data_IF_487769740866
#
_entry.id   IF_487769740866
#
_cell.length_a   1.000
_cell.length_b   1.000
_cell.length_c   1.000
_cell.angle_alpha   90.00
_cell.angle_beta   90.00
_cell.angle_gamma   90.00
#
_symmetry.space_group_name_H-M   'P 1'
#
loop_
_entity.id
_entity.type
_entity.pdbx_description
1 polymer ?
#
# COMPACT_ATOMS: atom_id res chain seq x y z
N UNK A 1 0.31 -47.55 -14.01
CA UNK A 1 0.55 -46.36 -13.59
C UNK A 1 0.66 -44.68 -14.50
N UNK A 2 -0.38 -43.90 -14.23
CA UNK A 2 -0.47 -43.15 -15.15
C UNK A 2 0.55 -41.77 -15.14
N UNK A 3 1.03 -41.66 -16.05
CA UNK A 3 2.03 -40.31 -15.73
C UNK A 3 0.98 -38.99 -15.96
N UNK A 4 0.59 -38.34 -14.85
CA UNK A 4 -0.38 -37.03 -14.89
C UNK A 4 0.73 -35.90 -14.70
N UNK A 5 1.64 -35.35 -15.54
CA UNK A 5 2.79 -34.60 -15.18
C UNK A 5 2.90 -33.49 -15.87
N UNK A 6 2.08 -33.38 -16.64
CA UNK A 6 1.99 -31.66 -18.10
C UNK A 6 1.48 -30.79 -17.52
N UNK A 7 -0.31 -31.06 -17.48
CA UNK A 7 -1.21 -30.51 -17.27
C UNK A 7 -1.87 -29.67 -16.23
N UNK A 8 -1.26 -29.39 -15.17
CA UNK A 8 -1.45 -28.91 -13.91
C UNK A 8 -0.49 -27.93 -13.49
N UNK A 9 0.76 -28.07 -14.03
CA UNK A 9 1.64 -26.66 -13.61
C UNK A 9 1.31 -25.88 -14.51
N UNK A 10 0.66 -25.91 -15.86
CA UNK A 10 0.50 -25.54 -16.90
C UNK A 10 -0.75 -24.28 -17.32
N UNK A 11 -2.01 -24.77 -15.71
CA UNK A 11 -3.14 -23.91 -15.80
C UNK A 11 -3.15 -23.51 -14.34
N UNK A 12 -2.65 -23.90 -13.44
CA UNK A 12 -2.34 -23.55 -11.93
C UNK A 12 -1.19 -22.31 -12.43
N UNK A 13 -0.36 -22.17 -12.60
CA UNK A 13 -0.12 -20.48 -13.23
C UNK A 13 -0.63 -19.43 -13.58
N UNK A 14 -1.10 -20.04 -14.67
CA UNK A 14 -1.89 -18.79 -15.73
C UNK A 14 -3.09 -18.89 -14.83
N UNK A 15 -3.65 -19.13 -13.68
CA UNK A 15 -5.05 -18.79 -12.74
C UNK A 15 -4.10 -18.15 -11.72
N UNK A 16 -3.49 -18.35 -11.35
CA UNK A 16 -2.78 -17.44 -10.35
C UNK A 16 -2.32 -16.33 -10.44
N UNK A 17 -1.85 -15.97 -11.84
CA UNK A 17 -1.19 -15.17 -12.58
C UNK A 17 -2.64 -13.84 -13.00
N UNK A 18 -3.72 -14.62 -13.49
CA UNK A 18 -4.97 -14.41 -13.71
C UNK A 18 -5.43 -13.33 -12.00
N UNK A 19 -5.56 -14.26 -11.11
CA UNK A 19 -6.26 -13.98 -10.40
C UNK A 19 -5.29 -12.35 -9.37
N UNK A 20 -3.73 -13.06 -9.46
CA UNK A 20 -3.10 -11.38 -8.90
C UNK A 20 -3.43 -10.34 -9.68
N UNK A 21 -3.56 -10.09 -10.84
CA UNK A 21 -3.23 -9.68 -12.04
C UNK A 21 -4.74 -9.12 -11.65
N UNK A 22 -5.99 -9.29 -11.48
CA UNK A 22 -7.34 -9.16 -11.15
C UNK A 22 -7.32 -8.55 -9.34
N UNK A 23 -6.23 -8.49 -9.09
CA UNK A 23 -6.14 -7.61 -8.16
C UNK A 23 -5.69 -5.86 -7.95
N UNK A 24 -5.08 -5.62 -9.07
CA UNK A 24 -4.45 -4.67 -9.57
C UNK A 24 -5.63 -3.83 -10.32
N UNK A 25 -5.74 -2.62 -10.21
CA UNK A 25 -6.78 -1.68 -11.38
C UNK A 25 -6.29 -1.41 -12.31
N UNK A 26 -5.04 -1.26 -12.24
CA UNK A 26 -4.15 -1.48 -13.44
C UNK A 26 -2.39 -1.78 -13.35
N UNK A 27 -2.09 -2.18 -14.51
CA UNK A 27 -0.55 -2.77 -14.73
C UNK A 27 -0.15 -2.82 -15.69
N UNK A 28 0.94 -2.29 -15.75
CA UNK A 28 1.80 -2.92 -17.54
C UNK A 28 2.89 -3.84 -17.38
N UNK A 29 3.79 -3.90 -16.76
CA UNK A 29 4.36 -4.82 -16.99
C UNK A 29 4.62 -5.86 -15.73
N UNK A 30 3.50 -6.66 -15.59
CA UNK A 30 3.15 -7.69 -14.49
C UNK A 30 4.04 -8.88 -14.83
N UNK A 31 5.35 -9.59 -13.90
CA UNK A 31 5.84 -10.25 -14.20
C UNK A 31 5.91 -11.16 -12.92
N UNK A 32 5.66 -12.61 -12.91
CA UNK A 32 5.26 -13.17 -12.24
C UNK A 32 6.16 -14.42 -12.52
N UNK A 33 6.95 -14.82 -11.27
CA UNK A 33 7.75 -15.81 -10.93
C UNK A 33 7.30 -16.60 -9.84
N UNK A 34 6.64 -18.29 -10.35
CA UNK A 34 6.53 -19.10 -9.07
C UNK A 34 7.10 -19.93 -9.13
N UNK A 35 7.83 -20.03 -8.11
CA UNK A 35 8.78 -21.56 -7.69
C UNK A 35 8.21 -22.57 -7.40
N UNK A 36 7.57 -23.68 -7.93
CA UNK A 36 6.79 -24.60 -6.97
C UNK A 36 7.04 -26.11 -7.78
N UNK A 37 7.53 -27.30 -7.03
CA UNK A 37 7.20 -28.76 -7.34
C UNK A 37 5.86 -28.92 -7.62
N UNK A 38 5.88 -30.04 -8.92
CA UNK A 38 4.22 -30.16 -9.46
C UNK A 38 3.83 -30.74 -8.26
N UNK A 39 3.87 -31.69 -7.25
CA UNK A 39 3.68 -32.32 -6.29
C UNK A 39 2.94 -31.37 -5.17
N UNK A 40 3.64 -29.83 -4.59
CA UNK A 40 3.59 -28.93 -4.06
C UNK A 40 2.46 -28.49 -4.63
N UNK A 41 1.92 -28.18 -5.81
CA UNK A 41 1.09 -27.78 -6.78
C UNK A 41 -0.20 -28.71 -6.68
N UNK A 42 0.03 -29.35 -6.63
CA UNK A 42 -1.35 -30.71 -6.44
C UNK A 42 -1.76 -30.81 -4.73
N UNK A 43 -1.13 -30.61 -4.11
CA UNK A 43 -1.79 -30.29 -2.25
C UNK A 43 -1.82 -29.15 -2.25
N UNK A 44 -2.09 -28.07 -3.36
CA UNK A 44 -2.36 -26.86 -2.81
C UNK A 44 -1.45 -25.75 -2.76
N UNK A 45 -0.03 -25.86 -2.74
CA UNK A 45 1.29 -24.98 -1.67
C UNK A 45 1.94 -24.51 -3.12
N UNK A 46 2.10 -23.62 -2.72
CA UNK A 46 2.81 -22.74 -3.84
C UNK A 46 3.90 -22.02 -2.93
N UNK A 47 5.39 -22.22 -2.69
CA UNK A 47 6.17 -22.20 -1.96
C UNK A 47 7.12 -20.70 -2.21
N UNK A 48 6.78 -20.52 -3.08
CA UNK A 48 7.39 -18.82 -3.69
C UNK A 48 6.46 -18.22 -4.73
N UNK A 49 6.27 -17.17 -4.38
CA UNK A 49 5.78 -16.67 -5.90
C UNK A 49 6.63 -14.94 -5.49
N UNK A 50 7.19 -14.50 -6.84
CA UNK A 50 7.93 -13.17 -7.22
C UNK A 50 7.06 -12.46 -7.79
N UNK A 51 6.81 -11.53 -7.46
CA UNK A 51 5.86 -10.55 -8.16
C UNK A 51 6.64 -9.02 -8.41
N UNK A 52 6.78 -8.69 -9.60
CA UNK A 52 7.46 -7.51 -10.19
C UNK A 52 6.60 -6.85 -10.92
N UNK A 53 5.85 -5.33 -10.88
CA UNK A 53 5.70 -4.52 -11.71
C UNK A 53 5.93 -2.72 -11.72
N UNK A 54 5.85 -2.25 -12.96
CA UNK A 54 6.33 -1.25 -13.21
C UNK A 54 5.14 -0.72 -13.38
N UNK A 55 4.69 0.87 -13.42
CA UNK A 55 3.26 1.62 -13.47
C UNK A 55 1.88 0.43 -13.10
N UNK A 56 2.16 0.26 -11.58
CA UNK A 56 1.04 -0.31 -11.07
C UNK A 56 0.28 0.32 -10.30
N UNK A 57 -1.20 -0.32 -10.01
CA UNK A 57 -2.27 0.84 -9.77
C UNK A 57 -2.82 -0.35 -8.67
N UNK A 58 -2.93 -0.33 -7.40
CA UNK A 58 -3.47 -1.13 -6.49
C UNK A 58 -4.55 -0.37 -5.51
N UNK A 59 -5.85 0.13 -5.77
CA UNK A 59 -6.53 0.78 -5.18
C UNK A 59 -6.69 1.91 -5.32
N UNK A 60 -6.03 2.72 -6.29
CA UNK A 60 -6.14 3.55 -6.78
C UNK A 60 -4.77 4.37 -5.96
N UNK A 61 -3.63 3.28 -5.33
CA UNK A 61 -2.39 3.84 -5.28
C UNK A 61 -1.62 3.47 -6.59
N UNK A 62 -0.88 4.50 -7.03
CA UNK A 62 0.19 4.02 -8.03
C UNK A 62 1.34 4.13 -7.85
N UNK A 63 2.36 3.07 -8.30
CA UNK A 63 3.65 2.63 -7.69
C UNK A 63 4.38 3.18 -9.09
N UNK A 64 5.40 3.14 -9.14
CA UNK A 64 6.56 3.47 -10.72
C UNK A 64 7.02 2.25 -10.34
N UNK A 65 7.15 1.23 -9.37
CA UNK A 65 7.73 -0.23 -9.28
C UNK A 65 7.26 -0.56 -8.08
N UNK A 66 7.46 -2.02 -8.19
CA UNK A 66 6.93 -3.10 -7.54
C UNK A 66 7.62 -4.26 -6.97
N UNK A 67 8.69 -4.70 -6.27
CA UNK A 67 8.99 -6.12 -6.18
C UNK A 67 8.94 -6.82 -5.03
N UNK A 68 7.67 -7.84 -5.18
CA UNK A 68 7.51 -8.56 -4.00
C UNK A 68 7.16 -9.83 -3.83
N UNK A 69 8.24 -10.92 -2.85
CA UNK A 69 7.83 -12.20 -2.92
C UNK A 69 7.25 -12.26 -1.70
N UNK A 70 6.55 -13.53 -1.88
CA UNK A 70 5.47 -13.91 -1.31
C UNK A 70 5.91 -15.38 -0.92
N UNK A 71 5.75 -16.21 0.51
CA UNK A 71 6.17 -17.67 0.81
C UNK A 71 5.42 -17.76 1.50
N UNK A 72 5.26 -19.85 0.92
CA UNK A 72 4.66 -20.61 2.18
C UNK A 72 3.26 -20.21 1.66
N UNK A 73 2.33 -20.09 0.11
CA UNK A 73 1.06 -19.74 0.16
C UNK A 73 0.32 -20.99 0.51
N UNK A 74 -1.15 -21.45 0.82
CA UNK A 74 -1.86 -22.45 0.88
C UNK A 74 -2.88 -21.91 0.19
N UNK A 75 -3.37 -22.71 -0.85
CA UNK A 75 -4.66 -22.58 -1.73
C UNK A 75 -5.63 -23.82 -2.02
N UNK A 76 -6.29 -23.50 -2.42
CA UNK A 76 -7.76 -24.43 -2.39
C UNK A 76 -8.03 -25.37 -3.55
N UNK A 77 -6.84 -26.10 -4.33
CA UNK A 77 -6.71 -26.77 -5.33
C UNK A 77 -7.82 -27.50 -5.66
N UNK A 78 -7.97 -28.38 -4.52
CA UNK A 78 -8.71 -29.55 -4.94
C UNK A 78 -10.10 -29.19 -4.94
N UNK A 79 -10.90 -27.97 -4.68
CA UNK A 79 -11.86 -27.20 -4.84
C UNK A 79 -11.83 -26.45 -6.37
N UNK A 80 -10.81 -25.69 -6.39
CA UNK A 80 -10.67 -25.07 -8.42
C UNK A 80 -10.99 -26.36 -8.91
N UNK A 81 -10.32 -27.44 -8.87
CA UNK A 81 -10.81 -28.48 -9.91
C UNK A 81 -11.92 -28.78 -9.73
N UNK A 82 -12.95 -28.45 -8.86
CA UNK A 82 -14.46 -28.88 -9.11
C UNK A 82 -15.51 -27.33 -9.75
N UNK A 83 -14.41 -26.21 -10.20
CA UNK A 83 -15.00 -25.19 -10.40
C UNK A 83 -15.45 -24.04 -9.44
N UNK A 84 -14.73 -23.86 -8.33
CA UNK A 84 -14.86 -23.18 -7.08
C UNK A 84 -13.88 -22.05 -7.47
N UNK A 85 -14.16 -21.11 -6.70
CA UNK A 85 -13.12 -19.64 -6.83
C UNK A 85 -11.35 -20.15 -6.23
N UNK A 86 -10.88 -19.62 -6.58
CA UNK A 86 -9.19 -19.57 -6.39
C UNK A 86 -9.74 -18.76 -4.57
N UNK A 87 -8.87 -19.76 -3.84
CA UNK A 87 -9.26 -19.01 -2.06
C UNK A 87 -7.47 -19.15 -1.71
N UNK A 88 -7.47 -17.99 -0.95
CA UNK A 88 -6.14 -18.03 0.27
C UNK A 88 -6.85 -19.29 1.33
N UNK A 89 -5.75 -20.27 1.94
CA UNK A 89 -6.00 -20.86 2.56
C UNK A 89 -5.74 -20.00 4.02
N UNK A 90 -4.75 -19.74 4.26
CA UNK A 90 -3.96 -19.40 5.26
C UNK A 90 -3.21 -17.67 4.55
N UNK A 91 -3.15 -16.84 5.90
CA UNK A 91 -2.32 -15.56 5.57
C UNK A 91 -1.41 -15.75 4.95
N UNK A 92 -0.63 -15.24 3.55
CA UNK A 92 0.70 -15.15 3.08
C UNK A 92 1.98 -14.10 3.47
N UNK A 93 2.53 -14.62 4.30
CA UNK A 93 3.46 -13.74 4.36
C UNK A 93 4.42 -13.38 3.16
N UNK A 94 4.64 -11.76 3.12
CA UNK A 94 4.84 -10.92 2.10
C UNK A 94 5.97 -10.43 2.38
N UNK A 95 7.57 -10.33 1.84
CA UNK A 95 8.36 -9.52 1.61
C UNK A 95 9.05 -8.63 0.31
N UNK A 96 8.93 -7.28 0.39
CA UNK A 96 9.11 -6.68 -0.56
C UNK A 96 9.83 -5.29 -0.80
N UNK A 97 9.86 -4.45 -1.48
CA UNK A 97 10.53 -3.09 -1.97
C UNK A 97 9.46 -2.74 -3.15
N UNK A 98 8.88 -1.22 -2.62
CA UNK A 98 8.13 -0.41 -3.75
C UNK A 98 8.88 1.01 -3.75
N UNK A 99 8.69 1.50 -5.37
CA UNK A 99 8.76 2.86 -5.38
C UNK A 99 8.13 3.51 -5.88
N UNK A 100 8.01 4.88 -5.42
CA UNK A 100 6.65 5.85 -5.35
C UNK A 100 7.35 7.05 -5.77
N UNK A 101 7.13 7.69 -6.77
CA UNK A 101 7.57 9.24 -7.27
C UNK A 101 6.95 10.14 -6.58
N UNK A 102 7.01 11.35 -6.92
CA UNK A 102 6.33 12.37 -7.16
C UNK A 102 5.15 12.60 -7.41
N UNK A 103 5.25 12.02 -8.98
CA UNK A 103 4.04 11.82 -9.55
C UNK A 103 3.12 10.80 -9.01
N UNK A 104 3.81 10.07 -8.59
CA UNK A 104 2.72 8.57 -8.50
C UNK A 104 2.28 8.62 -6.85
N UNK A 105 2.77 9.94 -5.90
CA UNK A 105 2.47 10.37 -4.93
C UNK A 105 0.78 11.22 -4.86
N UNK A 106 1.05 12.32 -6.20
CA UNK A 106 0.37 12.99 -6.51
C UNK A 106 -1.07 12.39 -6.88
N UNK A 107 -0.93 11.36 -7.65
CA UNK A 107 -2.01 10.31 -8.76
C UNK A 107 -3.03 9.90 -7.76
N UNK A 108 -2.22 9.27 -6.78
CA UNK A 108 -2.81 8.37 -5.70
C UNK A 108 -3.23 9.46 -4.19
N UNK A 109 -3.38 10.47 -4.27
CA UNK A 109 -3.98 11.47 -3.32
C UNK A 109 -5.48 11.01 -3.65
N UNK A 110 -5.97 10.81 -4.44
CA UNK A 110 -7.62 10.75 -4.90
C UNK A 110 -7.84 9.60 -4.34
N UNK A 111 -6.80 8.22 -3.93
CA UNK A 111 -7.31 6.77 -3.45
C UNK A 111 -7.47 6.80 -2.02
N UNK A 112 -8.73 6.05 -1.75
CA UNK A 112 -9.65 6.05 -0.42
C UNK A 112 -8.46 5.19 0.92
N UNK A 113 -7.68 4.47 0.26
CA UNK A 113 -6.45 3.34 1.11
C UNK A 113 -5.85 4.83 1.43
N UNK A 114 -4.87 5.52 0.77
CA UNK A 114 -4.13 6.63 0.94
C UNK A 114 -4.63 7.81 1.53
N UNK A 115 -5.65 7.84 1.78
CA UNK A 115 -6.48 8.87 2.11
C UNK A 115 -6.55 8.86 4.01
N UNK A 116 -7.04 7.20 4.08
CA UNK A 116 -7.59 6.60 5.19
C UNK A 116 -5.93 6.84 6.04
N UNK A 117 -4.70 6.05 5.40
CA UNK A 117 -3.85 5.97 5.94
C UNK A 117 -2.82 7.01 6.11
N UNK A 118 -2.75 7.92 5.28
CA UNK A 118 -2.39 9.55 5.98
C UNK A 118 -3.35 10.08 7.23
N UNK A 119 -4.63 9.80 7.14
CA UNK A 119 -5.60 10.50 8.13
C UNK A 119 -5.10 9.79 9.96
N UNK A 120 -5.09 8.36 9.38
CA UNK A 120 -4.53 7.55 10.58
C UNK A 120 -3.17 7.97 11.49
N UNK A 121 -2.19 8.42 10.04
CA UNK A 121 -0.93 8.85 10.63
C UNK A 121 -0.96 9.69 11.28
N UNK A 122 -1.50 11.17 10.76
CA UNK A 122 -1.23 12.38 11.44
C UNK A 122 -2.34 12.25 12.37
N UNK A 123 -3.39 11.30 12.63
CA UNK A 123 -4.46 11.31 13.93
C UNK A 123 -3.54 11.09 14.61
N UNK A 124 -2.19 10.08 14.51
CA UNK A 124 -1.30 9.99 15.85
C UNK A 124 -0.06 10.68 16.17
N UNK A 125 -0.22 11.74 15.27
CA UNK A 125 1.08 12.13 15.55
C UNK A 125 0.65 13.12 16.32
N UNK A 126 -0.56 14.61 16.09
CA UNK A 126 -1.44 15.12 16.91
C UNK A 126 -1.31 15.08 18.53
N UNK A 127 -0.76 15.59 19.09
CA UNK A 127 -1.07 15.58 20.50
C UNK A 127 -2.64 15.86 21.29
N UNK A 128 -3.19 15.68 22.25
CA UNK A 128 -4.38 15.68 22.31
C UNK A 128 -4.55 17.16 23.12
N UNK A 129 -3.94 17.73 23.17
CA UNK A 129 -3.88 19.65 23.64
C UNK A 129 -3.95 19.83 22.21
N UNK A 130 -3.20 19.85 21.07
CA UNK A 130 -3.12 20.04 19.89
C UNK A 130 -4.65 20.06 19.24
N UNK A 131 -5.28 18.34 19.58
CA UNK A 131 -6.38 18.35 18.59
C UNK A 131 -7.26 19.30 19.00
N UNK A 132 -7.58 19.50 20.08
CA UNK A 132 -8.46 19.62 21.12
C UNK A 132 -8.80 21.59 20.19
N UNK A 133 -7.84 22.07 20.23
CA UNK A 133 -7.33 23.44 19.54
C UNK A 133 -8.08 23.02 18.06
N UNK A 134 -7.76 22.19 17.38
CA UNK A 134 -7.96 22.02 16.22
C UNK A 134 -9.28 21.19 15.48
N UNK A 135 -9.83 21.08 16.71
CA UNK A 135 -11.46 20.43 16.56
C UNK A 135 -10.96 19.37 15.65
N UNK A 136 -11.38 17.82 16.07
CA UNK A 136 -12.08 17.02 14.98
C UNK A 136 -10.95 16.14 13.81
N UNK A 137 -9.55 17.07 13.75
CA UNK A 137 -8.37 16.96 13.05
C UNK A 137 -8.60 15.30 12.91
N UNK A 138 -8.87 14.62 13.85
CA UNK A 138 -8.72 13.24 13.89
C UNK A 138 -9.97 12.40 13.28
N UNK A 139 -10.43 13.16 12.32
CA UNK A 139 -11.37 12.33 11.23
C UNK A 139 -10.54 12.76 9.72
N UNK A 140 -10.29 11.37 9.75
CA UNK A 140 -9.60 11.15 8.40
C UNK A 140 -10.09 11.89 7.15
N UNK A 141 -11.66 11.53 7.10
CA UNK A 141 -12.56 12.25 6.42
C UNK A 141 -12.71 13.36 6.19
N UNK A 142 -12.31 14.75 6.61
CA UNK A 142 -12.48 15.70 6.65
C UNK A 142 -11.18 16.73 6.00
N UNK A 143 -10.35 15.71 5.31
CA UNK A 143 -9.41 16.39 4.67
C UNK A 143 -9.17 15.80 3.12
N UNK A 144 -9.38 16.84 2.59
CA UNK A 144 -8.70 16.23 0.75
C UNK A 144 -7.65 16.64 1.00
N UNK A 145 -7.08 15.98 0.42
CA UNK A 145 -5.50 16.63 0.02
C UNK A 145 -5.32 16.71 -1.70
N UNK A 146 -5.16 17.55 -2.20
CA UNK A 146 -4.82 18.48 -3.28
C UNK A 146 -3.32 18.29 -3.78
N UNK A 147 -2.38 18.40 -3.36
CA UNK A 147 -1.06 18.73 -3.40
C UNK A 147 0.11 17.61 -2.80
N UNK A 148 0.67 17.26 -3.36
CA UNK A 148 1.88 16.05 -3.16
C UNK A 148 3.17 16.73 -3.42
N UNK A 149 4.55 17.41 -2.57
CA UNK A 149 5.28 17.48 -2.92
C UNK A 149 6.83 16.23 -2.08
N UNK A 150 7.22 16.06 -2.85
CA UNK A 150 8.39 14.98 -2.38
C UNK A 150 9.90 15.85 -2.83
N UNK A 151 10.51 15.88 -2.14
CA UNK A 151 11.92 16.09 -1.87
C UNK A 151 12.65 15.13 -1.36
N UNK A 152 14.01 14.47 -1.25
CA UNK A 152 14.96 13.96 -0.80
C UNK A 152 14.85 13.63 0.68
N UNK A 153 14.42 14.98 1.03
CA UNK A 153 14.59 14.75 2.37
C UNK A 153 13.25 15.62 3.17
N UNK A 154 12.54 15.41 2.63
CA UNK A 154 11.18 16.05 2.70
C UNK A 154 9.98 15.75 2.57
N UNK A 155 8.52 15.53 2.89
CA UNK A 155 7.61 15.31 2.55
C UNK A 155 6.47 16.61 3.11
N UNK A 156 5.64 16.95 1.71
CA UNK A 156 4.61 18.04 2.12
C UNK A 156 3.40 18.19 1.40
N UNK A 157 2.03 17.66 1.94
CA UNK A 157 0.93 17.29 1.28
C UNK A 157 -0.06 19.09 1.87
N UNK A 158 -0.38 19.13 0.40
CA UNK A 158 -1.37 20.25 0.88
C UNK A 158 -2.70 20.27 0.89
N UNK A 159 -3.91 20.65 1.39
CA UNK A 159 -5.56 20.29 0.84
C UNK A 159 -6.15 21.14 1.60
N UNK A 160 -7.82 20.82 1.42
CA UNK A 160 -8.46 21.68 2.44
C UNK A 160 -9.14 20.40 3.15
N UNK A 161 -9.59 21.29 4.38
CA UNK A 161 -10.16 20.49 5.75
C UNK A 161 -11.66 20.98 5.89
N UNK A 162 -12.39 20.40 5.54
CA UNK A 162 -14.29 20.81 5.71
C UNK A 162 -14.65 20.82 7.40
N UNK A 163 -14.49 21.81 7.45
CA UNK A 163 -14.96 22.11 9.08
C UNK A 163 -16.58 22.68 8.96
N UNK A 164 -17.55 22.52 10.34
CA UNK A 164 -18.48 23.08 10.07
C UNK A 164 -18.17 24.79 9.72
N UNK A 165 -17.43 25.34 10.09
CA UNK A 165 -17.06 26.79 9.58
C UNK A 165 -16.62 27.21 8.14
N UNK A 166 -16.63 25.64 7.43
CA UNK A 166 -16.36 26.32 5.68
C UNK A 166 -14.77 25.61 5.87
N UNK A 167 -14.24 25.60 3.88
CA UNK A 167 -13.13 25.67 3.65
C UNK A 167 -11.72 26.07 4.69
N UNK A 168 -11.16 25.20 5.14
CA UNK A 168 -9.85 25.75 5.76
C UNK A 168 -8.41 25.37 5.04
N UNK A 169 -7.76 25.83 4.35
CA UNK A 169 -6.33 25.24 4.38
C UNK A 169 -5.62 24.50 4.93
N UNK A 170 -5.08 23.71 5.02
CA UNK A 170 -4.28 22.89 5.73
C UNK A 170 -3.12 21.92 4.67
N UNK A 171 -1.67 22.74 5.35
CA UNK A 171 -0.14 22.27 5.39
C UNK A 171 0.38 21.85 6.41
N UNK A 172 0.81 19.65 5.68
CA UNK A 172 1.55 19.30 6.19
C UNK A 172 2.63 18.98 5.66
N UNK A 173 3.64 19.43 6.67
CA UNK A 173 5.45 19.77 5.80
C UNK A 173 5.90 18.59 7.19
N UNK A 174 6.97 17.73 6.74
CA UNK A 174 7.75 16.72 7.67
C UNK A 174 8.64 16.91 6.64
N UNK A 175 10.19 16.93 7.35
CA UNK A 175 11.65 16.14 7.19
C UNK A 175 10.74 14.56 6.47
N UNK A 176 11.89 13.98 6.05
CA UNK A 176 11.91 12.98 5.67
C UNK A 176 12.96 11.77 5.45
N UNK A 177 13.00 10.86 6.66
CA UNK A 177 13.99 9.96 6.29
C UNK A 177 13.88 8.33 7.14
N UNK A 178 14.80 7.48 6.29
CA UNK A 178 14.89 6.13 6.82
C UNK A 178 15.26 6.23 8.27
N UNK A 179 15.03 6.25 9.53
CA UNK A 179 15.72 5.70 10.60
C UNK A 179 16.38 4.43 10.38
N UNK A 180 15.70 3.22 9.79
CA UNK A 180 16.60 2.12 9.19
C UNK A 180 15.24 1.60 7.96
N UNK A 181 15.68 0.20 7.47
CA UNK A 181 14.95 -0.10 6.02
C UNK A 181 13.50 -0.32 6.56
N UNK A 182 13.46 -0.39 7.75
CA UNK A 182 11.61 -0.62 7.83
C UNK A 182 10.75 0.26 8.97
N UNK A 183 11.61 1.39 9.10
CA UNK A 183 11.45 2.37 9.80
C UNK A 183 11.57 3.94 9.33
N UNK A 184 10.23 4.57 8.64
CA UNK A 184 10.34 5.84 7.90
C UNK A 184 10.40 6.98 9.37
N UNK A 185 10.96 7.89 9.56
CA UNK A 185 10.87 8.79 10.28
C UNK A 185 10.49 10.53 9.98
N UNK A 186 9.60 10.83 10.49
CA UNK A 186 8.87 12.44 10.31
C UNK A 186 9.56 13.16 11.17
N UNK A 187 10.49 14.25 10.78
CA UNK A 187 11.05 14.98 11.56
C UNK A 187 11.87 16.10 10.89
N UNK A 188 11.64 17.49 11.16
CA UNK A 188 11.10 18.13 11.66
C UNK A 188 9.29 18.23 11.41
N UNK A 189 8.48 17.85 12.08
CA UNK A 189 6.76 18.43 11.51
C UNK A 189 6.06 19.19 11.54
N UNK A 190 5.37 20.41 11.02
CA UNK A 190 4.74 21.13 10.85
C UNK A 190 3.74 21.01 10.60
N UNK A 191 2.80 21.50 10.94
CA UNK A 191 1.23 21.62 10.63
C UNK A 191 0.65 22.64 10.19
N UNK A 192 0.06 23.92 9.02
CA UNK A 192 -0.22 25.14 9.12
C UNK A 192 -1.73 24.78 8.70
N UNK A 193 -2.68 25.20 9.82
CA UNK A 193 -4.20 25.90 9.06
C UNK A 193 -4.19 27.36 9.36
N UNK A 194 -4.76 27.38 8.27
CA UNK A 194 -4.91 28.91 7.51
C UNK A 194 -3.51 29.28 7.73
N UNK A 195 -3.22 30.47 8.25
CA UNK A 195 -2.05 31.19 8.45
C UNK A 195 -1.05 30.77 9.92
N UNK A 196 -1.95 29.69 10.89
CA UNK A 196 -1.18 29.60 12.17
C UNK A 196 -0.30 28.31 12.31
N UNK A 197 0.53 27.93 12.45
CA UNK A 197 1.60 27.07 12.33
C UNK A 197 1.39 26.48 13.53
N UNK A 198 1.83 25.30 14.06
CA UNK A 198 1.36 24.23 14.58
C UNK A 198 2.57 23.10 14.82
N UNK A 199 3.90 23.42 15.16
CA UNK A 199 5.04 22.79 15.53
C UNK A 199 4.07 21.23 16.26
N UNK A 200 4.66 20.00 16.03
CA UNK A 200 3.85 18.97 16.06
C UNK A 200 5.55 18.04 16.45
N UNK A 201 5.67 16.97 17.30
CA UNK A 201 6.75 16.05 17.88
C UNK A 201 6.74 15.33 16.20
N UNK A 202 8.17 14.92 16.77
CA UNK A 202 8.87 13.75 15.43
C UNK A 202 8.30 12.74 16.08
N UNK A 203 7.56 11.49 15.05
CA UNK A 203 7.25 10.80 14.57
C UNK A 203 8.13 9.14 13.77
N UNK A 204 7.80 8.08 14.32
CA UNK A 204 8.58 7.08 13.84
C UNK A 204 7.36 5.86 13.10
N UNK A 205 7.19 5.93 11.80
CA UNK A 205 6.23 4.86 11.58
C UNK A 205 7.25 3.67 10.97
N UNK A 206 6.47 2.73 11.22
CA UNK A 206 7.19 1.17 11.02
C UNK A 206 5.93 0.64 9.64
N UNK A 207 7.18 0.40 8.79
CA UNK A 207 6.59 -0.05 7.34
C UNK A 207 6.44 -1.59 7.47
N UNK A 208 6.79 -2.45 8.65
CA UNK A 208 6.68 -3.59 8.24
C UNK A 208 5.42 -4.08 9.05
#
# INVERSE_FOLDING_TARGET
>A
MLPASGWVSGVLSPAVALWLRSQLDHVDNLQIQITSKNQQLLRGQIPQVTLKADQAVYQGIHLSHGEITAQTIQINVGEMVKGKPFRLLAPVPVTGSVRLTVQDLQASLGSALLTQGLGEVIAQIIPPDIGLQLGAIAAPSRIVWETAILKPDGLQLQGQRTDGQGPRGIIFQSGLALANPQTLRLAPIQLTLGATPYPLPDFELDLG
#
